data_IF_126647906179
#
_entry.id   IF_126647906179
#
_cell.length_a   1.000
_cell.length_b   1.000
_cell.length_c   1.000
_cell.angle_alpha   90.00
_cell.angle_beta   90.00
_cell.angle_gamma   90.00
#
_symmetry.space_group_name_H-M   'P 1'
#
loop_
_entity.id
_entity.type
_entity.pdbx_description
1 polymer ?
#
# COMPACT_ATOMS: atom_id res chain seq x y z
N UNK A 1 -1.64 6.93 9.01
CA UNK A 1 -1.02 6.84 7.43
C UNK A 1 0.43 6.00 7.93
N UNK A 2 0.76 6.26 8.82
CA UNK A 2 2.02 5.36 9.68
C UNK A 2 1.58 3.45 9.83
N UNK A 3 0.53 3.42 10.23
CA UNK A 3 -0.55 2.01 10.41
C UNK A 3 -0.39 1.65 9.28
N UNK A 4 -0.35 2.21 7.68
CA UNK A 4 -1.18 1.69 6.38
C UNK A 4 0.67 0.41 6.76
N UNK A 5 1.81 1.74 6.66
CA UNK A 5 3.14 0.77 6.94
C UNK A 5 3.49 -0.73 7.86
N UNK A 6 2.16 -0.99 8.60
CA UNK A 6 1.98 -1.64 9.63
C UNK A 6 1.24 -3.02 8.69
N UNK A 7 0.30 -2.50 8.03
CA UNK A 7 -0.98 -3.27 7.39
C UNK A 7 0.15 -4.06 6.34
N UNK A 8 0.75 -3.06 5.38
CA UNK A 8 1.43 -3.46 4.10
C UNK A 8 2.79 -4.58 4.67
N UNK A 9 3.13 -4.24 5.58
CA UNK A 9 3.67 -5.56 5.91
C UNK A 9 3.42 -6.52 6.30
N UNK A 10 2.27 -6.70 7.02
CA UNK A 10 1.78 -8.16 7.57
C UNK A 10 1.23 -8.68 6.24
N UNK A 11 0.65 -7.86 5.31
CA UNK A 11 0.21 -8.51 4.09
C UNK A 11 1.25 -9.25 3.35
N UNK A 12 2.52 -8.82 2.93
CA UNK A 12 3.39 -8.76 2.24
C UNK A 12 3.60 -10.49 3.01
N UNK A 13 4.18 -10.41 4.68
CA UNK A 13 4.11 -11.76 5.06
C UNK A 13 3.10 -12.60 5.19
N UNK A 14 1.84 -12.37 4.98
CA UNK A 14 0.56 -13.30 4.97
C UNK A 14 1.05 -14.01 3.08
N UNK A 15 1.21 -13.21 2.50
CA UNK A 15 0.95 -13.56 1.17
C UNK A 15 2.37 -14.28 0.54
N UNK A 16 3.68 -13.83 1.06
CA UNK A 16 4.69 -14.17 0.69
C UNK A 16 6.07 -14.80 1.26
N UNK A 17 5.09 -14.81 2.22
CA UNK A 17 5.83 -15.68 3.63
C UNK A 17 7.12 -14.99 4.56
N UNK A 18 7.37 -14.02 4.01
CA UNK A 18 8.29 -12.58 3.88
C UNK A 18 7.56 -11.29 3.76
N UNK A 19 9.10 -10.01 4.71
CA UNK A 19 8.46 -8.77 4.22
C UNK A 19 9.07 -8.73 2.80
N UNK A 20 8.90 -8.06 2.18
CA UNK A 20 9.10 -7.78 0.45
C UNK A 20 9.63 -5.61 0.65
N UNK A 21 10.00 -5.72 0.52
CA UNK A 21 10.41 -4.02 0.02
C UNK A 21 8.94 -3.71 -1.25
N UNK A 22 8.37 -2.39 -0.52
CA UNK A 22 7.50 -1.84 -0.77
C UNK A 22 7.12 -0.83 -1.72
N UNK A 23 6.12 -0.53 -3.07
CA UNK A 23 6.16 0.38 -3.34
C UNK A 23 5.34 1.27 -2.80
N UNK A 24 5.49 2.67 -2.62
CA UNK A 24 4.74 3.67 -2.36
C UNK A 24 4.64 4.52 -3.65
N UNK A 25 3.44 4.60 -4.05
CA UNK A 25 2.85 5.22 -5.09
C UNK A 25 1.79 6.28 -4.84
N UNK A 26 2.82 7.65 -4.89
CA UNK A 26 2.24 8.71 -4.38
C UNK A 26 2.29 10.22 -5.58
N UNK A 27 1.02 11.16 -5.64
CA UNK A 27 0.77 12.17 -6.66
C UNK A 27 1.59 13.01 -6.38
N UNK A 28 2.62 13.94 -7.55
CA UNK A 28 2.85 15.25 -7.47
C UNK A 28 2.18 16.27 -7.41
N UNK A 29 1.49 16.83 -6.19
CA UNK A 29 0.80 17.71 -6.10
C UNK A 29 1.08 18.94 -4.64
N UNK A 30 0.90 20.04 -4.77
CA UNK A 30 0.34 21.32 -4.08
C UNK A 30 0.48 20.45 -2.31
N UNK A 31 -0.50 19.62 -2.09
CA UNK A 31 -0.64 19.22 -0.53
C UNK A 31 0.50 18.45 -0.57
N UNK A 32 0.73 17.00 -1.36
CA UNK A 32 1.83 16.20 -0.90
C UNK A 32 3.61 16.97 -0.74
N UNK A 33 3.57 17.86 -1.29
CA UNK A 33 4.61 18.91 -1.55
C UNK A 33 4.52 19.39 0.02
N UNK A 34 3.84 19.88 0.71
CA UNK A 34 4.02 20.67 2.23
C UNK A 34 3.52 19.15 2.71
N UNK A 35 3.48 18.16 2.90
CA UNK A 35 3.37 16.81 3.25
C UNK A 35 4.48 15.84 3.42
N UNK A 36 4.93 16.05 2.24
CA UNK A 36 6.36 15.32 1.70
C UNK A 36 7.30 14.85 2.72
N UNK A 37 8.01 15.84 3.06
CA UNK A 37 9.06 15.35 4.16
C UNK A 37 9.09 15.29 5.52
N UNK A 38 7.29 15.10 5.92
CA UNK A 38 7.00 13.91 7.19
C UNK A 38 6.96 12.68 6.57
N UNK A 39 6.32 12.62 5.49
CA UNK A 39 5.72 11.55 5.30
C UNK A 39 7.45 10.67 4.86
N UNK A 40 8.34 11.16 4.30
CA UNK A 40 9.65 10.79 4.19
C UNK A 40 10.54 10.28 5.20
N UNK A 41 10.40 11.18 6.67
CA UNK A 41 11.21 11.25 8.09
C UNK A 41 10.41 10.25 8.46
N UNK A 42 9.35 10.07 8.84
CA UNK A 42 8.17 8.98 9.64
C UNK A 42 9.06 7.56 9.53
N UNK A 43 8.62 7.19 8.11
CA UNK A 43 9.18 5.80 8.14
C UNK A 43 11.17 6.12 8.56
N UNK A 44 11.86 6.39 8.36
CA UNK A 44 13.11 6.56 8.10
C UNK A 44 13.80 6.36 9.98
N UNK A 45 12.79 7.56 10.63
CA UNK A 45 12.73 7.00 12.09
C UNK A 45 12.07 5.21 12.62
N UNK A 46 11.42 4.27 11.89
CA UNK A 46 11.07 3.47 11.72
C UNK A 46 12.61 2.67 11.23
N UNK A 47 13.06 2.28 10.69
CA UNK A 47 14.60 2.43 10.23
C UNK A 47 14.31 2.17 8.11
N UNK A 48 13.14 2.21 8.14
CA UNK A 48 13.08 1.73 6.92
C UNK A 48 14.21 2.39 5.86
N UNK A 49 15.05 1.88 4.53
CA UNK A 49 15.86 2.52 3.71
C UNK A 49 14.46 2.26 2.64
N UNK A 50 14.91 3.51 1.86
CA UNK A 50 14.46 3.46 0.58
C UNK A 50 15.20 3.32 -1.30
N UNK A 51 14.70 2.22 -1.41
CA UNK A 51 14.95 1.66 -2.68
C UNK A 51 14.68 2.66 -4.49
N UNK A 52 15.56 2.57 -5.03
CA UNK A 52 14.91 2.81 -6.82
C UNK A 52 13.95 1.43 -6.71
N UNK A 53 12.90 2.14 -7.66
CA UNK A 53 11.76 0.85 -8.43
C UNK A 53 12.74 -0.03 -8.90
N UNK A 54 13.50 -0.27 -9.58
CA UNK A 54 14.54 -1.14 -10.58
C UNK A 54 14.87 -2.38 -9.34
N UNK A 55 15.31 -1.63 -8.11
CA UNK A 55 15.97 -2.54 -6.93
C UNK A 55 14.63 -2.98 -6.50
N UNK A 56 13.49 -2.65 -6.16
CA UNK A 56 12.83 -2.93 -5.82
C UNK A 56 12.02 -4.42 -6.57
N UNK A 57 11.72 -3.84 -8.05
CA UNK A 57 11.21 -4.78 -8.95
C UNK A 57 11.77 -6.11 -9.13
N UNK A 58 12.91 -5.96 -8.96
CA UNK A 58 13.85 -7.32 -8.75
C UNK A 58 13.37 -8.62 -7.65
N UNK A 59 12.63 -8.08 -6.92
CA UNK A 59 12.25 -9.14 -6.05
C UNK A 59 11.63 -10.13 -7.08
N UNK A 60 10.94 -11.10 -6.86
CA UNK A 60 10.50 -12.39 -7.66
C UNK A 60 8.67 -12.25 -6.51
N UNK A 61 8.52 -11.76 -6.47
CA UNK A 61 7.23 -11.43 -5.69
C UNK A 61 6.37 -10.17 -6.65
N UNK A 62 6.78 -9.34 -7.76
CA UNK A 62 6.72 -8.64 -8.62
C UNK A 62 6.25 -9.25 -9.54
N UNK A 63 6.65 -10.66 -10.02
CA UNK A 63 5.79 -11.34 -10.98
C UNK A 63 4.92 -12.42 -10.48
N UNK A 64 4.17 -12.46 -9.13
CA UNK A 64 3.16 -12.43 -9.04
C UNK A 64 1.81 -11.89 -9.61
N UNK A 65 1.06 -13.07 -10.02
CA UNK A 65 -0.19 -13.20 -10.94
C UNK A 65 -1.03 -12.14 -9.76
N UNK A 66 -2.08 -11.54 -11.12
CA UNK A 66 -2.74 -10.87 -10.27
C UNK A 66 -4.64 -10.90 -10.53
N UNK A 67 -5.79 -11.34 -9.55
CA UNK A 67 -6.94 -11.59 -9.77
C UNK A 67 -8.19 -10.96 -9.93
N UNK A 68 -7.45 -9.28 -10.61
CA UNK A 68 -8.14 -8.37 -10.21
C UNK A 68 -8.24 -7.85 -12.06
N UNK A 69 -9.42 -7.44 -12.20
CA UNK A 69 -9.72 -7.21 -13.43
C UNK A 69 -10.56 -6.01 -13.56
N UNK A 70 -11.24 -4.98 -12.21
CA UNK A 70 -12.45 -4.36 -12.11
C UNK A 70 -11.52 -2.62 -11.93
N UNK A 71 -12.38 -1.45 -12.21
CA UNK A 71 -11.53 -0.52 -12.49
C UNK A 71 -11.18 0.60 -10.84
N UNK A 72 -10.96 0.01 -10.17
CA UNK A 72 -11.07 0.47 -8.39
C UNK A 72 -9.54 0.44 -8.15
N UNK A 73 -8.97 0.81 -7.76
CA UNK A 73 -7.49 1.70 -7.01
C UNK A 73 -6.72 0.84 -6.10
N UNK A 74 -7.69 -0.81 -6.00
CA UNK A 74 -6.99 -1.66 -5.20
C UNK A 74 -5.71 -1.56 -4.73
N UNK A 75 -4.76 -1.94 -3.63
CA UNK A 75 -3.51 -2.41 -3.83
C UNK A 75 -3.19 -3.41 -3.97
N UNK A 76 -1.31 -3.47 -4.94
CA UNK A 76 -1.55 -4.66 -5.87
C UNK A 76 -1.32 -6.15 -5.25
N UNK A 77 -1.23 -5.93 -3.41
CA UNK A 77 -1.18 -6.90 -2.56
C UNK A 77 -2.70 -7.66 -2.36
N UNK A 78 -3.58 -6.71 -2.72
CA UNK A 78 -4.80 -7.49 -2.51
C UNK A 78 -5.04 -8.19 -4.26
N UNK A 79 -5.03 -7.55 -5.38
CA UNK A 79 -4.95 -7.83 -6.69
C UNK A 79 -3.88 -9.42 -6.40
N UNK A 80 -2.66 -9.37 -5.91
CA UNK A 80 -2.42 -10.75 -5.84
C UNK A 80 -3.37 -11.83 -4.61
N UNK A 81 -3.36 -11.69 -3.89
CA UNK A 81 -4.11 -12.35 -2.50
C UNK A 81 -5.30 -12.66 -3.23
N UNK A 82 -6.37 -12.17 -4.17
CA UNK A 82 -7.07 -12.51 -5.18
C UNK A 82 -6.73 -13.32 -6.46
N UNK A 83 -5.40 -13.53 -6.65
CA UNK A 83 -5.25 -14.55 -7.53
C UNK A 83 -4.89 -15.80 -6.93
N UNK A 84 -4.28 -15.88 -5.52
CA UNK A 84 -4.32 -16.97 -5.16
C UNK A 84 -6.01 -17.59 -4.41
N UNK A 85 -6.78 -17.01 -4.19
CA UNK A 85 -8.39 -17.19 -3.81
C UNK A 85 -7.93 -17.31 -2.58
N UNK A 86 -7.07 -16.42 -1.77
CA UNK A 86 -7.36 -16.10 -0.62
C UNK A 86 -8.59 -15.48 0.04
N UNK A 87 -8.75 -15.97 1.08
CA UNK A 87 -10.46 -15.46 1.72
C UNK A 87 -10.24 -14.51 1.98
N UNK A 88 -11.52 -13.85 2.12
CA UNK A 88 -12.15 -12.27 2.23
C UNK A 88 -11.36 -11.07 2.77
N UNK A 89 -10.90 -11.71 4.28
CA UNK A 89 -10.56 -11.05 5.34
C UNK A 89 -9.11 -10.74 4.72
N UNK A 90 -8.50 -10.94 3.46
CA UNK A 90 -7.13 -9.92 2.81
C UNK A 90 -7.26 -8.14 3.50
N UNK A 91 -8.39 -8.02 3.27
CA UNK A 91 -8.66 -6.47 3.37
C UNK A 91 -8.31 -6.22 4.48
N UNK A 92 -8.76 -7.11 5.44
CA UNK A 92 -9.10 -6.83 7.02
C UNK A 92 -7.99 -5.94 7.73
N UNK A 93 -8.22 -4.85 8.18
CA UNK A 93 -6.87 -4.04 9.09
C UNK A 93 -6.44 -3.51 8.24
N UNK A 94 -6.88 -2.94 6.89
CA UNK A 94 -6.79 -1.80 6.25
C UNK A 94 -7.34 -0.39 7.09
N UNK A 95 -5.90 0.51 7.17
CA UNK A 95 -6.51 1.72 7.04
C UNK A 95 -7.78 2.59 6.30
N UNK A 96 -9.01 2.85 6.84
CA UNK A 96 -9.66 3.56 6.09
C UNK A 96 -8.95 5.17 6.31
N UNK A 97 -9.43 5.45 4.81
CA UNK A 97 -9.60 7.19 4.97
C UNK A 97 -10.61 7.76 6.11
N UNK A 98 -9.95 8.52 6.60
CA UNK A 98 -10.81 9.49 7.75
C UNK A 98 -11.55 10.24 6.76
N UNK A 99 -12.67 9.74 8.08
CA UNK A 99 -14.18 10.39 7.74
C UNK A 99 -14.45 12.02 6.97
N UNK A 100 -13.36 12.47 7.81
CA UNK A 100 -13.61 14.21 7.14
C UNK A 100 -12.85 14.57 6.04
N UNK A 101 -12.36 13.44 5.49
CA UNK A 101 -11.34 13.58 4.05
C UNK A 101 -12.49 13.18 3.07
N UNK A 102 -13.08 12.35 3.43
CA UNK A 102 -14.70 11.82 2.76
C UNK A 102 -15.83 12.68 2.35
N UNK A 103 -16.15 13.12 3.67
CA UNK A 103 -16.67 14.32 3.66
C UNK A 103 -16.76 16.02 2.49
N UNK A 104 -15.38 16.20 3.52
CA UNK A 104 -14.59 17.57 2.26
C UNK A 104 -14.45 16.44 0.20
N UNK A 105 -14.17 15.50 0.11
CA UNK A 105 -14.38 15.12 -0.93
C UNK A 105 -15.61 15.27 -1.81
N UNK A 106 -16.76 14.78 -0.99
CA UNK A 106 -18.27 14.57 -1.46
C UNK A 106 -18.20 13.55 -1.71
N UNK A 107 -18.19 12.31 -1.10
CA UNK A 107 -18.04 11.41 -1.14
C UNK A 107 -18.48 10.32 0.20
N UNK A 108 -19.15 9.14 -0.19
CA UNK A 108 -19.77 8.55 1.39
C UNK A 108 -18.77 7.53 1.42
N UNK A 109 -18.13 6.54 0.80
CA UNK A 109 -17.35 5.72 0.71
C UNK A 109 -15.97 5.64 0.03
N UNK A 110 -15.19 4.55 -0.15
CA UNK A 110 -14.07 4.27 -0.65
C UNK A 110 -14.35 2.97 -1.66
#
# INVERSE_FOLDING_TARGET
MLNTLDYVEAQSQRLFGRRIAQVWLMHANALNAVAFPELIAAPRRRGYAFVSLDEALRDPAYRHAEGYTGGGGISWLHRCAMAEHTPKDVHAGEPAVPGWVLALAGIDAE
#
